data_IF_255461738375
#
_entry.id   IF_255461738375
#
_cell.length_a   1.000
_cell.length_b   1.000
_cell.length_c   1.000
_cell.angle_alpha   90.00
_cell.angle_beta   90.00
_cell.angle_gamma   90.00
#
_symmetry.space_group_name_H-M   'P 1'
#
loop_
_entity.id
_entity.type
_entity.pdbx_description
1 polymer ?
#
# COMPACT_ATOMS: atom_id res chain seq x y z
N UNK A 1 -5.00 18.46 11.88
CA UNK A 1 -4.68 17.92 10.80
C UNK A 1 -3.74 17.39 10.11
N UNK A 2 -3.10 16.50 9.68
CA UNK A 2 -2.00 16.08 8.92
C UNK A 2 -2.54 16.81 7.14
N UNK A 3 -0.95 16.78 6.64
CA UNK A 3 -1.06 18.25 5.43
C UNK A 3 -1.01 17.01 4.64
N UNK A 4 -1.65 16.38 3.49
CA UNK A 4 -1.75 15.52 2.22
C UNK A 4 -1.14 16.37 0.57
N UNK A 5 -0.74 15.48 0.09
CA UNK A 5 -0.47 15.88 -1.10
C UNK A 5 -1.07 14.81 -2.20
N UNK A 6 -1.74 14.92 -3.06
CA UNK A 6 -2.24 14.11 -4.34
C UNK A 6 -0.54 13.36 -4.61
N UNK A 7 -0.92 11.94 -4.70
CA UNK A 7 -0.26 10.98 -5.35
C UNK A 7 -0.11 11.35 -6.71
N UNK A 8 1.13 10.66 -7.47
CA UNK A 8 1.38 10.73 -8.95
C UNK A 8 0.59 10.13 -9.52
N UNK A 9 0.15 10.94 -11.04
CA UNK A 9 -0.76 10.47 -11.84
C UNK A 9 -0.72 8.67 -12.27
N UNK A 10 -1.42 8.22 -11.82
CA UNK A 10 -1.57 6.31 -12.41
C UNK A 10 -0.76 5.66 -10.78
N UNK A 11 -0.88 6.66 -10.25
CA UNK A 11 0.21 5.92 -8.88
C UNK A 11 -1.11 4.28 -8.27
N UNK A 12 -0.46 2.80 -8.07
CA UNK A 12 0.91 3.24 -8.34
C UNK A 12 1.58 2.83 -9.42
N UNK A 13 2.71 3.42 -10.00
CA UNK A 13 3.33 3.35 -11.35
C UNK A 13 3.79 2.06 -11.75
N UNK A 14 4.51 1.62 -10.94
CA UNK A 14 5.71 0.54 -10.99
C UNK A 14 4.62 -0.86 -10.64
N UNK A 15 4.45 -1.50 -11.77
CA UNK A 15 3.84 -2.65 -11.34
C UNK A 15 4.43 -3.99 -10.89
N UNK A 16 4.08 -4.18 -9.38
CA UNK A 16 4.80 -5.35 -8.76
C UNK A 16 3.59 -6.05 -8.59
N UNK A 17 3.82 -7.53 -7.23
CA UNK A 17 3.15 -8.50 -6.40
C UNK A 17 2.47 -7.14 -5.15
N UNK A 18 1.31 -6.56 -4.88
CA UNK A 18 1.26 -5.73 -4.19
C UNK A 18 -0.36 -5.87 -4.55
N UNK A 19 -1.17 -4.98 -2.87
CA UNK A 19 -2.88 -4.80 -2.86
C UNK A 19 -2.41 -2.86 -2.93
N UNK A 20 -3.13 -2.30 -3.33
CA UNK A 20 -3.14 -0.78 -3.28
C UNK A 20 -4.46 -0.67 -2.00
N UNK A 21 -4.22 0.47 -1.36
CA UNK A 21 -5.50 0.61 -0.63
C UNK A 21 -5.40 2.12 -0.29
N UNK A 22 -5.47 3.12 0.42
CA UNK A 22 -6.10 4.53 0.38
C UNK A 22 -4.36 5.18 0.21
N UNK A 23 -4.91 5.98 -1.12
CA UNK A 23 -3.18 6.62 -1.41
C UNK A 23 -2.92 7.62 -0.46
N UNK A 24 -3.82 8.03 0.23
CA UNK A 24 -3.29 9.38 1.32
C UNK A 24 -3.09 8.67 2.29
N UNK A 25 -2.94 7.61 2.83
CA UNK A 25 -2.67 7.13 3.90
C UNK A 25 -1.18 6.84 4.09
N UNK A 26 -0.60 7.47 5.57
CA UNK A 26 1.07 7.44 5.87
C UNK A 26 1.47 5.93 6.42
N UNK A 27 0.45 4.79 5.82
CA UNK A 27 1.42 3.29 6.16
C UNK A 27 1.85 2.56 4.95
N UNK A 28 2.96 2.38 4.62
CA UNK A 28 3.12 0.95 4.30
C UNK A 28 3.56 0.01 4.74
N UNK A 29 2.93 -1.50 4.19
CA UNK A 29 3.24 -2.49 4.88
C UNK A 29 4.03 -3.42 3.68
N UNK A 30 5.19 -3.71 3.99
CA UNK A 30 6.27 -4.99 3.62
C UNK A 30 6.16 -6.54 4.25
N UNK A 31 5.32 -7.23 3.58
CA UNK A 31 5.13 -8.52 4.05
C UNK A 31 5.88 -9.64 3.64
N UNK A 32 7.46 -8.87 3.20
CA UNK A 32 8.76 -10.37 3.10
C UNK A 32 8.30 -11.30 2.08
N UNK A 33 8.80 -12.62 3.12
CA UNK A 33 8.80 -13.94 3.03
C UNK A 33 7.12 -14.75 2.89
N UNK A 34 6.31 -13.72 4.03
CA UNK A 34 5.00 -14.09 4.63
C UNK A 34 3.99 -13.75 3.17
N UNK A 35 3.18 -15.11 3.72
CA UNK A 35 1.83 -14.86 2.51
C UNK A 35 0.62 -14.20 3.63
N UNK A 36 -0.01 -13.33 4.05
CA UNK A 36 -0.10 -12.75 4.77
C UNK A 36 -1.85 -12.28 3.74
N UNK A 37 -3.10 -11.65 4.83
CA UNK A 37 -3.92 -11.17 3.90
C UNK A 37 -3.76 -9.65 3.46
N UNK A 38 -3.05 -9.10 2.27
CA UNK A 38 -2.61 -7.73 2.31
C UNK A 38 -3.83 -6.98 1.58
N UNK A 39 -4.64 -7.87 1.24
CA UNK A 39 -6.26 -7.00 1.18
C UNK A 39 -6.27 -6.65 2.42
N UNK A 40 -7.05 -7.48 3.37
CA UNK A 40 -7.14 -7.22 4.63
C UNK A 40 -6.39 -6.01 5.23
N UNK A 41 -5.21 -5.92 5.40
CA UNK A 41 -4.10 -4.91 5.56
C UNK A 41 -4.39 -3.46 5.16
N UNK A 42 -4.77 -3.70 3.94
CA UNK A 42 -4.93 -2.44 2.87
C UNK A 42 -6.42 -1.50 3.29
N UNK A 43 -7.12 -3.06 3.68
CA UNK A 43 -8.70 -2.69 4.43
C UNK A 43 -8.61 -2.04 5.43
N UNK A 44 -7.75 -2.50 6.25
CA UNK A 44 -7.60 -2.06 7.74
C UNK A 44 -6.52 -0.65 7.51
N UNK A 45 -5.83 -0.08 6.47
CA UNK A 45 -6.25 1.47 6.51
C UNK A 45 -4.43 1.77 5.99
N UNK A 46 -3.63 0.17 5.63
CA UNK A 46 -2.45 1.02 4.78
C UNK A 46 -2.63 1.37 3.28
N UNK A 47 -1.83 2.25 2.89
CA UNK A 47 -1.85 2.60 1.38
C UNK A 47 -1.51 1.80 0.71
N UNK A 48 -0.52 0.96 0.81
CA UNK A 48 -0.14 -0.42 0.11
C UNK A 48 0.52 -1.56 1.14
N UNK A 49 0.05 -2.80 0.50
CA UNK A 49 0.71 -3.69 0.90
C UNK A 49 1.37 -4.78 0.02
N UNK A 50 2.33 -5.51 0.57
CA UNK A 50 2.95 -6.44 -0.77
C UNK A 50 3.97 -7.22 -0.41
N UNK A 51 4.10 -8.26 -0.81
CA UNK A 51 5.73 -9.05 -0.74
C UNK A 51 7.03 -8.89 -1.19
N UNK A 52 8.02 -8.92 -0.39
CA UNK A 52 9.32 -8.51 -0.92
C UNK A 52 9.97 -9.19 -0.57
N UNK A 53 10.61 -9.94 -1.47
CA UNK A 53 11.71 -11.30 -1.73
C UNK A 53 12.30 -11.51 -2.56
#
# INVERSE_FOLDING_TARGET
MAEKKSPASGWPIVKGDYHSGDANSCVAVVTMGSHLDEAGICASGAALCGSCK
#
